data_IF_826637397534
#
_entry.id   IF_826637397534
#
_cell.length_a   1.000
_cell.length_b   1.000
_cell.length_c   1.000
_cell.angle_alpha   90.00
_cell.angle_beta   90.00
_cell.angle_gamma   90.00
#
_symmetry.space_group_name_H-M   'P 1'
#
loop_
_entity.id
_entity.type
_entity.pdbx_description
1 polymer ?
#
# COMPACT_ATOMS: atom_id res chain seq x y z
N UNK A 1 -28.00 -11.78 -29.12
CA UNK A 1 -27.13 -10.73 -27.94
C UNK A 1 -28.29 -9.70 -27.11
N UNK A 2 -28.24 -9.70 -25.87
CA UNK A 2 -28.88 -8.72 -25.38
C UNK A 2 -28.29 -7.54 -25.46
N UNK A 3 -29.53 -6.51 -25.94
CA UNK A 3 -29.01 -4.87 -26.50
C UNK A 3 -29.55 -4.33 -25.15
N UNK A 4 -28.13 -4.13 -24.44
CA UNK A 4 -28.44 -3.28 -23.23
C UNK A 4 -28.75 -1.43 -23.68
N UNK A 5 -29.83 -1.20 -22.78
CA UNK A 5 -30.40 0.11 -22.81
C UNK A 5 -29.47 1.05 -21.65
N UNK A 6 -28.86 2.14 -22.27
CA UNK A 6 -28.18 3.06 -21.48
C UNK A 6 -28.69 4.19 -21.49
N UNK A 7 -28.92 5.13 -20.05
CA UNK A 7 -29.47 6.61 -20.03
C UNK A 7 -27.88 7.30 -20.15
N UNK A 8 -28.08 8.40 -20.35
CA UNK A 8 -26.97 9.19 -20.32
C UNK A 8 -27.18 9.79 -19.12
N UNK A 9 -25.89 10.32 -17.92
CA UNK A 9 -26.02 10.87 -16.67
C UNK A 9 -25.04 12.24 -16.03
N UNK A 10 -25.19 12.76 -15.58
CA UNK A 10 -24.24 13.77 -15.24
C UNK A 10 -23.77 13.18 -14.05
N UNK A 11 -22.50 13.64 -13.76
CA UNK A 11 -21.90 13.06 -12.25
C UNK A 11 -21.52 14.10 -11.91
N UNK A 12 -22.83 13.80 -10.23
CA UNK A 12 -22.78 15.34 -9.41
C UNK A 12 -21.38 15.69 -8.67
N UNK A 13 -20.20 15.31 -9.27
CA UNK A 13 -19.23 16.11 -8.70
C UNK A 13 -18.27 16.54 -9.57
N UNK A 14 -18.41 16.05 -10.75
CA UNK A 14 -17.65 16.89 -11.62
C UNK A 14 -18.35 17.59 -13.31
N UNK A 15 -19.83 17.25 -13.26
CA UNK A 15 -20.47 17.32 -14.37
C UNK A 15 -20.42 16.56 -15.60
N UNK A 16 -19.98 15.79 -15.81
CA UNK A 16 -19.17 15.17 -16.68
C UNK A 16 -20.60 13.81 -17.30
N UNK A 17 -20.73 14.16 -18.26
CA UNK A 17 -21.37 13.07 -18.90
C UNK A 17 -21.02 11.88 -18.86
N UNK A 18 -21.52 10.81 -18.91
CA UNK A 18 -21.32 9.32 -19.14
C UNK A 18 -22.78 8.31 -18.84
N UNK A 19 -22.28 7.22 -19.91
CA UNK A 19 -23.62 6.00 -20.66
C UNK A 19 -23.31 5.18 -18.66
N UNK A 20 -24.72 5.17 -18.29
CA UNK A 20 -25.28 3.86 -17.16
C UNK A 20 -26.09 2.79 -18.00
N UNK A 21 -25.95 2.08 -17.49
CA UNK A 21 -27.31 0.72 -17.93
C UNK A 21 -28.13 1.24 -17.33
N UNK A 22 -29.73 0.93 -17.68
CA UNK A 22 -30.79 1.66 -17.10
C UNK A 22 -31.54 0.62 -15.79
N UNK A 23 -30.57 -0.04 -15.40
CA UNK A 23 -30.89 -1.03 -14.39
C UNK A 23 -30.21 -0.34 -13.04
N UNK A 24 -28.82 -0.24 -13.81
CA UNK A 24 -28.40 0.96 -12.63
C UNK A 24 -28.98 2.44 -12.21
N UNK A 25 -29.02 3.10 -13.64
CA UNK A 25 -29.79 3.82 -13.20
C UNK A 25 -31.67 4.32 -12.08
N UNK A 26 -32.05 3.13 -12.83
CA UNK A 26 -33.23 3.24 -11.90
C UNK A 26 -32.88 2.48 -10.84
N UNK A 27 -32.14 1.84 -10.37
CA UNK A 27 -31.64 1.55 -8.97
C UNK A 27 -31.43 2.82 -8.18
N UNK A 28 -30.74 3.53 -8.81
CA UNK A 28 -29.94 4.98 -8.31
C UNK A 28 -31.23 5.85 -7.86
N UNK A 29 -32.06 5.76 -8.86
CA UNK A 29 -33.18 6.88 -8.33
C UNK A 29 -34.18 6.07 -7.36
N UNK A 30 -34.14 4.75 -7.09
CA UNK A 30 -35.02 4.28 -6.12
C UNK A 30 -34.26 4.28 -4.69
N UNK A 31 -32.96 4.62 -4.83
CA UNK A 31 -32.60 4.52 -3.81
C UNK A 31 -31.98 5.85 -3.26
N UNK A 32 -32.86 6.97 -3.92
CA UNK A 32 -32.12 8.44 -3.78
C UNK A 32 -30.76 8.35 -3.72
N UNK A 33 -29.92 7.82 -4.68
CA UNK A 33 -28.58 8.05 -4.96
C UNK A 33 -28.28 8.93 -6.27
N UNK A 34 -27.74 9.56 -5.80
CA UNK A 34 -26.98 10.02 -7.22
C UNK A 34 -25.40 9.22 -7.67
N UNK A 35 -25.83 9.57 -8.95
CA UNK A 35 -24.14 8.95 -9.70
C UNK A 35 -23.57 9.99 -10.13
N UNK A 36 -22.15 9.02 -9.41
CA UNK A 36 -20.87 9.56 -9.50
C UNK A 36 -20.03 8.62 -10.68
N UNK A 37 -19.81 9.66 -11.57
CA UNK A 37 -18.25 8.76 -12.67
C UNK A 37 -17.40 7.80 -11.96
N UNK A 38 -16.90 6.78 -12.79
CA UNK A 38 -15.80 6.48 -12.30
C UNK A 38 -14.42 6.61 -11.33
N UNK A 39 -13.96 7.90 -12.13
CA UNK A 39 -12.66 8.82 -11.99
C UNK A 39 -13.29 9.93 -10.54
N UNK A 40 -14.13 10.50 -10.58
CA UNK A 40 -14.60 11.19 -9.69
C UNK A 40 -15.45 10.47 -8.24
N UNK A 41 -15.54 9.34 -7.75
CA UNK A 41 -15.38 7.75 -7.52
C UNK A 41 -14.22 7.04 -6.92
N UNK A 42 -12.98 7.70 -7.56
CA UNK A 42 -11.94 6.70 -6.87
C UNK A 42 -11.11 8.35 -6.31
N UNK A 43 -11.04 9.03 -7.07
CA UNK A 43 -10.96 10.20 -6.26
C UNK A 43 -11.62 11.05 -5.16
N UNK A 44 -12.63 10.30 -4.80
CA UNK A 44 -13.49 10.56 -3.17
C UNK A 44 -12.82 9.47 -2.96
N UNK A 45 -12.93 8.30 -2.83
CA UNK A 45 -12.25 7.10 -1.80
C UNK A 45 -10.76 7.46 -1.22
N UNK A 46 -10.05 7.96 -2.89
CA UNK A 46 -8.57 8.34 -2.55
C UNK A 46 -8.59 9.24 -1.38
N UNK A 47 -9.68 10.70 -1.69
CA UNK A 47 -9.04 11.73 -0.34
C UNK A 47 -9.19 11.09 1.09
N UNK A 48 -10.61 10.08 1.16
CA UNK A 48 -11.20 9.88 2.55
C UNK A 48 -9.92 8.82 3.02
N UNK A 49 -9.13 7.88 2.13
CA UNK A 49 -8.14 7.24 2.49
C UNK A 49 -7.35 7.82 3.05
N UNK A 50 -6.77 9.37 2.49
CA UNK A 50 -5.41 10.34 2.66
C UNK A 50 -5.97 10.79 3.82
N UNK A 51 -7.34 11.14 3.89
CA UNK A 51 -7.35 11.94 5.14
C UNK A 51 -7.21 11.59 6.42
N UNK A 52 -7.11 9.61 6.81
CA UNK A 52 -6.57 9.34 7.68
C UNK A 52 -5.59 9.23 8.24
N UNK A 53 -4.53 9.66 7.71
CA UNK A 53 -3.42 9.39 7.71
C UNK A 53 -2.20 10.77 6.73
N UNK A 54 -2.37 11.13 6.09
CA UNK A 54 -2.20 11.84 4.93
C UNK A 54 -0.93 10.78 3.98
N UNK A 55 -0.80 9.79 4.08
CA UNK A 55 -0.02 9.31 3.70
C UNK A 55 0.08 7.91 2.52
N UNK A 56 -1.32 8.44 2.84
CA UNK A 56 -1.88 7.16 1.10
C UNK A 56 -1.30 7.24 0.00
N UNK A 57 -0.67 5.93 -0.76
CA UNK A 57 0.07 6.07 -1.65
C UNK A 57 1.67 6.41 -1.86
N UNK A 58 1.96 6.95 -0.91
CA UNK A 58 3.38 7.61 -0.55
C UNK A 58 4.61 5.99 -0.72
N UNK A 59 5.78 6.58 -0.83
CA UNK A 59 6.88 4.95 -0.65
C UNK A 59 6.59 4.71 0.42
N UNK A 60 6.41 5.46 1.65
CA UNK A 60 6.53 4.62 3.01
C UNK A 60 5.41 3.83 2.97
N UNK A 61 4.56 4.32 2.97
CA UNK A 61 2.70 3.85 2.55
C UNK A 61 2.79 2.66 1.70
N UNK A 62 3.71 2.33 0.74
CA UNK A 62 3.47 1.40 -0.21
C UNK A 62 4.29 0.30 0.20
N UNK A 63 5.82 0.47 1.25
CA UNK A 63 6.61 -0.28 1.59
C UNK A 63 5.54 -0.94 2.72
N UNK A 64 4.68 -0.36 3.83
CA UNK A 64 4.56 -1.39 4.83
C UNK A 64 3.21 -2.08 4.46
N UNK A 65 2.48 -1.40 3.21
CA UNK A 65 1.23 -2.24 2.68
C UNK A 65 2.23 -3.69 1.80
N UNK A 66 2.99 -3.58 1.06
CA UNK A 66 3.99 -4.76 0.41
C UNK A 66 3.93 -5.64 2.09
N UNK A 67 4.50 -5.47 3.00
CA UNK A 67 5.55 -5.87 3.74
C UNK A 67 3.77 -6.49 4.56
N UNK A 68 3.03 -6.01 4.69
CA UNK A 68 1.20 -6.89 4.94
C UNK A 68 0.91 -7.90 4.38
N UNK A 69 1.32 -7.19 2.99
CA UNK A 69 0.62 -8.64 1.77
C UNK A 69 1.58 -9.57 1.99
N UNK A 70 2.48 -9.61 1.98
CA UNK A 70 3.41 -10.60 2.12
C UNK A 70 3.27 -11.57 2.98
N UNK A 71 3.22 -11.26 4.66
CA UNK A 71 3.36 -11.49 5.58
C UNK A 71 1.84 -12.31 6.08
N UNK A 72 0.75 -11.45 5.92
CA UNK A 72 -0.91 -11.94 5.79
C UNK A 72 -1.66 -12.50 4.79
N UNK A 73 -1.42 -12.02 3.39
CA UNK A 73 -2.17 -12.43 2.25
C UNK A 73 -1.67 -13.76 1.80
N UNK A 74 -2.65 -14.37 2.52
CA UNK A 74 -2.31 -15.88 1.74
C UNK A 74 -2.38 -16.36 -0.10
N UNK A 75 -2.70 -15.25 -0.74
CA UNK A 75 -3.12 -15.24 -1.81
C UNK A 75 -1.78 -14.54 -2.18
N UNK A 76 -0.97 -14.08 -1.91
CA UNK A 76 0.13 -13.63 -2.42
C UNK A 76 1.08 -14.25 -2.94
N UNK A 77 1.39 -13.72 -3.87
CA UNK A 77 2.91 -15.09 -4.62
C UNK A 77 4.13 -15.35 -3.95
N UNK A 78 4.49 -14.28 -3.25
CA UNK A 78 5.52 -14.35 -2.30
C UNK A 78 5.07 -14.96 -1.15
N UNK A 79 4.03 -15.16 -0.27
CA UNK A 79 2.99 -15.77 0.62
C UNK A 79 3.97 -16.65 0.99
N UNK A 80 4.67 -17.41 0.49
CA UNK A 80 5.07 -19.09 1.00
C UNK A 80 6.32 -18.70 1.52
N UNK A 81 7.42 -17.82 0.81
CA UNK A 81 8.71 -17.40 1.66
C UNK A 81 8.99 -16.28 2.85
N UNK A 82 7.18 -15.55 3.25
CA UNK A 82 7.55 -14.98 4.14
C UNK A 82 6.34 -15.43 5.56
N UNK A 83 4.61 -15.31 5.08
CA UNK A 83 4.18 -15.53 5.75
C UNK A 83 3.97 -17.18 6.33
N UNK A 84 3.61 -17.75 5.04
CA UNK A 84 4.15 -19.52 5.03
C UNK A 84 5.43 -19.68 5.72
N UNK A 85 6.39 -18.80 6.09
CA UNK A 85 7.28 -19.66 6.82
C UNK A 85 7.46 -19.13 8.18
N UNK A 86 6.19 -18.11 8.22
CA UNK A 86 6.24 -17.93 10.43
C UNK A 86 7.17 -16.54 10.45
N UNK A 87 7.23 -15.93 9.09
CA UNK A 87 7.71 -14.64 9.40
C UNK A 87 6.93 -13.68 9.70
N UNK A 88 6.62 -12.93 10.77
CA UNK A 88 5.65 -12.52 11.38
C UNK A 88 5.74 -10.77 11.46
N UNK A 89 4.72 -10.25 11.77
CA UNK A 89 5.00 -8.67 11.85
C UNK A 89 4.79 -8.39 12.69
N UNK A 90 5.54 -7.46 13.82
CA UNK A 90 5.13 -7.07 15.46
C UNK A 90 3.65 -6.13 15.28
N UNK A 91 2.65 -6.68 16.44
CA UNK A 91 1.44 -5.96 16.71
C UNK A 91 0.97 -4.14 16.17
N UNK A 92 1.83 -3.28 16.80
CA UNK A 92 2.25 -2.36 16.49
C UNK A 92 2.44 -1.89 14.99
N UNK A 93 2.18 -2.31 14.32
CA UNK A 93 2.96 -2.42 12.68
C UNK A 93 1.45 -2.96 11.99
N UNK A 94 1.10 -3.36 12.44
CA UNK A 94 -0.58 -4.08 11.78
C UNK A 94 -1.24 -2.93 11.41
N UNK A 95 -0.71 -1.42 12.09
CA UNK A 95 -1.69 -0.07 11.57
C UNK A 95 -0.25 0.27 11.40
N UNK A 96 -0.35 1.66 10.59
CA UNK A 96 0.52 2.29 9.20
C UNK A 96 1.30 3.35 10.68
N UNK A 97 0.79 3.83 11.50
CA UNK A 97 0.90 4.72 12.29
C UNK A 97 2.02 4.40 13.35
N UNK A 98 2.24 3.45 13.65
CA UNK A 98 2.85 2.21 14.59
C UNK A 98 3.91 2.07 13.83
N UNK A 99 3.73 1.45 12.14
CA UNK A 99 5.09 1.41 11.60
C UNK A 99 5.84 2.93 11.01
N UNK A 100 4.80 4.02 10.79
CA UNK A 100 5.66 5.35 10.43
C UNK A 100 6.49 5.74 11.55
N UNK A 101 5.81 5.51 13.00
CA UNK A 101 6.40 5.68 14.21
C UNK A 101 7.85 5.34 14.48
N UNK A 102 8.04 3.97 14.29
CA UNK A 102 8.86 3.29 14.81
C UNK A 102 10.22 3.23 13.35
N UNK A 103 9.90 3.50 12.12
CA UNK A 103 10.62 3.08 10.80
C UNK A 103 11.04 4.93 10.54
N UNK A 104 10.26 5.43 10.49
CA UNK A 104 10.19 6.89 9.93
C UNK A 104 9.63 7.07 8.74
N UNK A 105 9.63 7.79 7.90
CA UNK A 105 9.55 7.97 6.30
C UNK A 105 10.42 7.50 5.77
N UNK A 106 10.48 6.83 4.47
CA UNK A 106 11.26 6.20 3.61
C UNK A 106 12.43 7.23 3.10
N UNK A 107 13.56 7.25 3.62
CA UNK A 107 14.36 8.60 3.22
C UNK A 107 14.43 9.11 1.74
N UNK A 108 14.29 7.81 0.47
CA UNK A 108 14.64 7.78 -0.68
C UNK A 108 14.09 6.89 -1.41
N UNK A 109 13.98 7.37 -2.83
CA UNK A 109 13.30 6.48 -4.06
C UNK A 109 13.57 5.32 -4.05
N UNK A 110 15.14 5.17 -3.79
CA UNK A 110 15.50 3.99 -3.81
C UNK A 110 15.70 2.99 -2.97
N UNK A 111 15.67 3.66 -2.00
CA UNK A 111 15.54 3.14 -0.80
C UNK A 111 14.06 1.99 -0.66
N UNK A 112 14.55 0.56 0.06
CA UNK A 112 13.47 -0.37 0.57
C UNK A 112 13.67 -0.82 1.97
N UNK A 113 12.48 -1.71 2.77
CA UNK A 113 12.41 -1.78 3.60
C UNK A 113 13.79 -3.02 3.68
N UNK A 114 14.25 -3.39 4.86
CA UNK A 114 15.10 -4.61 4.91
C UNK A 114 15.22 -5.46 6.37
N UNK A 115 15.02 -6.68 6.23
CA UNK A 115 15.38 -7.14 7.69
C UNK A 115 16.39 -7.82 7.57
N UNK A 116 17.12 -7.16 8.75
CA UNK A 116 18.51 -7.55 9.18
C UNK A 116 19.03 -8.97 9.80
N UNK A 117 17.72 -9.56 9.80
CA UNK A 117 17.98 -11.10 10.00
C UNK A 117 16.90 -11.43 8.77
N UNK A 118 16.86 -12.67 8.41
CA UNK A 118 15.81 -12.95 6.99
C UNK A 118 15.10 -13.73 7.75
N UNK A 119 15.37 -14.56 9.02
CA UNK A 119 14.55 -15.75 9.49
C UNK A 119 13.63 -15.32 10.49
N UNK A 120 14.36 -13.74 10.88
CA UNK A 120 13.24 -13.02 12.07
C UNK A 120 12.11 -12.69 11.07
N UNK A 121 10.98 -11.71 12.26
CA UNK A 121 10.24 -11.00 11.54
C UNK A 121 10.52 -9.70 11.57
N UNK A 122 9.07 -9.06 11.27
CA UNK A 122 9.32 -7.26 11.13
C UNK A 122 8.75 -6.18 12.52
N UNK A 123 10.17 -6.24 12.74
CA UNK A 123 10.40 -5.56 14.36
C UNK A 123 11.02 -4.00 14.01
N UNK A 124 11.14 -3.12 14.81
CA UNK A 124 11.77 -1.80 14.55
C UNK A 124 13.51 -2.13 14.64
N UNK A 125 13.82 -3.39 15.68
CA UNK A 125 15.05 -3.99 16.29
C UNK A 125 15.43 -5.01 14.79
N UNK A 126 14.60 -5.50 14.11
CA UNK A 126 15.08 -6.26 12.87
C UNK A 126 14.82 -5.72 11.57
N UNK A 127 14.45 -4.12 11.76
CA UNK A 127 14.53 -3.79 10.29
C UNK A 127 14.56 -2.51 10.03
N UNK A 128 15.23 -2.19 8.68
CA UNK A 128 15.94 -0.77 8.06
C UNK A 128 15.21 -0.42 6.95
N UNK A 129 15.81 1.04 6.35
CA UNK A 129 15.54 1.37 5.35
C UNK A 129 17.10 1.43 4.84
N UNK A 130 17.53 0.56 3.76
CA UNK A 130 18.88 0.16 2.68
C UNK A 130 18.49 0.76 1.67
N UNK A 131 19.37 1.43 0.69
CA UNK A 131 19.39 1.39 -0.90
C UNK A 131 18.68 0.00 -1.75
N UNK A 132 18.13 0.10 -2.56
CA UNK A 132 17.88 -0.96 -3.09
C UNK A 132 18.96 -1.98 -3.65
N UNK A 133 20.09 -0.84 -4.07
CA UNK A 133 21.12 -2.08 -4.67
C UNK A 133 22.01 -2.71 -3.72
N UNK A 134 21.98 -2.75 -2.00
CA UNK A 134 22.56 -3.29 -1.11
C UNK A 134 21.79 -4.19 -0.66
N UNK A 135 20.27 -4.61 -1.10
CA UNK A 135 19.30 -5.60 -0.59
C UNK A 135 19.94 -7.14 -1.09
N UNK A 136 20.65 -7.47 -2.38
CA UNK A 136 21.37 -8.58 -2.79
C UNK A 136 22.30 -9.07 -1.74
N UNK A 137 22.80 -7.82 -0.99
CA UNK A 137 24.25 -8.05 -0.16
C UNK A 137 23.76 -8.92 1.08
N UNK A 138 22.40 -8.62 1.57
CA UNK A 138 21.14 -9.26 2.62
C UNK A 138 20.41 -10.67 2.13
N UNK A 139 20.80 -11.06 1.41
CA UNK A 139 20.23 -12.33 0.97
C UNK A 139 20.64 -13.43 1.85
N UNK A 140 19.98 -14.69 2.20
CA UNK A 140 20.37 -15.75 2.69
C UNK A 140 21.36 -16.60 2.87
N UNK A 141 21.74 -16.49 1.28
CA UNK A 141 22.92 -17.33 0.89
C UNK A 141 24.24 -16.54 0.83
N UNK A 142 23.91 -15.02 1.09
CA UNK A 142 25.43 -14.63 1.61
C UNK A 142 26.06 -14.68 2.85
N UNK A 143 27.49 -15.20 2.93
CA UNK A 143 27.84 -15.42 4.21
C UNK A 143 28.48 -14.75 5.17
N UNK A 144 28.27 -13.47 4.70
CA UNK A 144 28.56 -12.44 5.78
C UNK A 144 26.86 -11.45 6.15
N UNK A 145 26.83 -10.72 6.98
CA UNK A 145 26.09 -10.10 7.18
C UNK A 145 26.43 -9.08 6.75
N UNK A 146 25.30 -8.14 5.68
CA UNK A 146 26.01 -6.42 5.27
C UNK A 146 25.40 -5.57 6.70
N UNK A 147 26.93 -4.80 6.78
CA UNK A 147 26.07 -3.43 7.70
C UNK A 147 26.50 -3.13 6.47
N UNK A 148 25.63 -1.84 6.87
CA UNK A 148 25.41 -0.76 5.76
C UNK A 148 26.30 0.37 6.37
N UNK A 149 26.71 1.39 5.73
CA UNK A 149 27.75 2.52 6.31
C UNK A 149 26.84 3.26 7.28
N UNK A 150 27.27 3.62 7.89
CA UNK A 150 26.36 4.94 9.16
C UNK A 150 26.26 5.70 8.50
N UNK A 151 25.09 5.98 8.60
CA UNK A 151 24.44 7.83 8.01
C UNK A 151 24.74 8.60 8.81
N UNK A 152 25.72 8.91 8.25
CA UNK A 152 26.62 10.36 9.02
C UNK A 152 25.23 11.61 9.20
N UNK A 153 24.55 11.91 10.07
CA UNK A 153 23.71 12.65 10.31
C UNK A 153 24.17 13.82 9.02
N UNK A 154 23.31 13.77 7.96
CA UNK A 154 23.62 15.39 7.18
C UNK A 154 22.49 16.27 8.00
N UNK A 155 23.20 17.18 8.95
CA UNK A 155 23.06 18.09 9.56
C UNK A 155 22.71 19.24 8.41
N UNK A 156 21.47 19.93 8.63
CA UNK A 156 20.86 21.12 7.32
C UNK A 156 21.58 22.07 8.40
#
# INVERSE_FOLDING_TARGET
>A
MAKWNYSELSCNMCGGFGKVRIDVHNRLVKEGRVWVCRTCSSTKRMRELSTKHGFYGTPTYVSWRRMKDRCLNKNHKHYALYGGRGITITEKWLEFEGFLHDMGERPFLDYSLDRVDNDLGYSKENCRWIPKRDQPKNRRNTKTPYVPPLVQDVVI
#
